data_IF_140706152513
#
_entry.id   IF_140706152513
#
_cell.length_a   1.000
_cell.length_b   1.000
_cell.length_c   1.000
_cell.angle_alpha   90.00
_cell.angle_beta   90.00
_cell.angle_gamma   90.00
#
_symmetry.space_group_name_H-M   'P 1'
#
loop_
_entity.id
_entity.type
_entity.pdbx_description
1 polymer ?
#
# COMPACT_ATOMS: atom_id res chain seq x y z
N UNK A 1 68.09 -54.24 -14.14
CA UNK A 1 66.50 -54.84 -14.76
C UNK A 1 65.89 -54.41 -13.14
N UNK A 2 65.91 -54.05 -12.40
CA UNK A 2 64.73 -52.39 -13.21
C UNK A 2 63.87 -52.51 -11.51
N UNK A 3 64.28 -51.45 -10.72
CA UNK A 3 62.98 -50.40 -10.23
C UNK A 3 62.08 -50.75 -9.23
N UNK A 4 61.39 -50.70 -8.06
CA UNK A 4 61.84 -48.99 -7.51
C UNK A 4 61.05 -48.91 -6.17
N UNK A 5 62.15 -48.56 -5.21
CA UNK A 5 61.28 -47.95 -4.04
C UNK A 5 60.03 -48.14 -3.01
N UNK A 6 60.58 -49.20 -1.90
CA UNK A 6 61.13 -48.22 -0.80
C UNK A 6 60.27 -46.93 -0.07
N UNK A 7 60.45 -47.17 1.11
CA UNK A 7 60.46 -47.81 2.78
C UNK A 7 59.23 -47.10 3.52
N UNK A 8 58.96 -47.96 4.44
CA UNK A 8 59.27 -47.35 6.16
C UNK A 8 57.66 -46.99 6.83
N UNK A 9 57.29 -47.71 8.03
CA UNK A 9 57.61 -47.82 8.76
C UNK A 9 56.90 -48.30 10.18
N UNK A 10 57.68 -48.40 10.90
CA UNK A 10 57.37 -49.61 12.08
C UNK A 10 56.00 -48.91 13.35
N UNK A 11 55.15 -49.69 13.87
CA UNK A 11 54.25 -49.24 14.95
C UNK A 11 54.53 -50.12 16.04
N UNK A 12 55.35 -49.97 17.07
CA UNK A 12 55.17 -50.67 18.35
C UNK A 12 54.57 -49.24 18.92
N UNK A 13 53.29 -49.50 20.04
CA UNK A 13 52.73 -48.57 21.09
C UNK A 13 53.54 -48.45 22.19
N UNK A 14 53.64 -46.97 21.96
CA UNK A 14 53.50 -46.04 23.44
C UNK A 14 52.55 -45.15 23.46
N UNK A 15 52.25 -44.81 24.96
CA UNK A 15 51.04 -44.46 25.28
C UNK A 15 51.16 -42.66 24.84
N UNK A 16 50.16 -41.84 24.72
CA UNK A 16 49.83 -40.75 23.97
C UNK A 16 49.45 -40.06 25.63
N UNK A 17 49.95 -39.37 26.31
CA UNK A 17 49.11 -38.07 27.23
C UNK A 17 48.05 -37.40 26.16
N UNK A 18 47.11 -37.51 26.48
CA UNK A 18 46.26 -35.99 26.21
C UNK A 18 46.49 -34.86 26.71
N UNK A 19 46.97 -33.73 25.81
CA UNK A 19 46.90 -32.50 26.64
C UNK A 19 45.34 -32.36 26.88
N UNK A 20 44.34 -32.14 27.61
CA UNK A 20 42.76 -31.58 27.73
C UNK A 20 43.67 -30.09 27.64
N UNK A 21 43.57 -29.11 27.21
CA UNK A 21 43.71 -28.12 27.22
C UNK A 21 42.27 -27.26 27.80
N UNK A 22 42.61 -27.20 29.10
CA UNK A 22 41.19 -26.76 30.00
C UNK A 22 41.34 -25.06 29.93
N UNK A 23 40.60 -24.50 28.56
CA UNK A 23 40.11 -23.01 28.78
C UNK A 23 39.08 -22.44 27.96
N UNK A 24 38.12 -23.55 28.22
CA UNK A 24 37.01 -23.47 27.95
C UNK A 24 35.96 -23.53 28.24
N UNK A 25 35.97 -22.61 29.52
CA UNK A 25 34.82 -21.92 30.44
C UNK A 25 34.68 -21.11 32.05
N UNK A 26 34.51 -19.96 31.86
CA UNK A 26 34.35 -19.50 32.72
C UNK A 26 34.80 -17.94 32.76
N UNK A 27 34.14 -17.65 30.93
CA UNK A 27 34.00 -16.17 31.62
C UNK A 27 32.96 -15.14 32.08
N UNK A 28 33.19 -14.89 33.36
CA UNK A 28 32.00 -14.16 34.03
C UNK A 28 32.08 -12.81 34.01
N UNK A 29 31.04 -12.39 33.18
CA UNK A 29 30.41 -11.60 32.60
C UNK A 29 30.37 -10.66 33.62
N UNK A 30 30.84 -9.16 33.62
CA UNK A 30 30.88 -8.01 35.04
C UNK A 30 29.43 -7.53 34.86
N UNK A 31 28.66 -6.91 35.83
CA UNK A 31 27.40 -7.03 35.83
C UNK A 31 27.11 -5.24 34.45
N UNK A 32 27.90 -4.84 33.95
CA UNK A 32 27.70 -3.98 33.05
C UNK A 32 28.14 -4.73 32.14
N UNK A 33 28.59 -6.05 31.28
CA UNK A 33 29.07 -6.69 30.37
C UNK A 33 27.47 -7.68 30.06
N UNK A 34 27.23 -7.56 31.31
CA UNK A 34 25.66 -8.74 30.93
C UNK A 34 24.18 -7.32 30.87
N UNK A 35 24.60 -6.34 30.91
CA UNK A 35 23.31 -5.12 30.94
C UNK A 35 23.55 -4.95 28.98
N UNK A 36 24.74 -4.65 28.52
CA UNK A 36 25.23 -4.64 27.11
C UNK A 36 25.13 -5.51 26.42
N UNK A 37 25.16 -6.62 27.34
CA UNK A 37 24.82 -7.86 26.32
C UNK A 37 23.22 -8.12 25.95
N UNK A 38 22.22 -7.95 27.01
CA UNK A 38 20.85 -7.64 27.00
C UNK A 38 20.40 -6.80 26.40
N UNK A 39 21.12 -5.83 26.31
CA UNK A 39 20.55 -4.16 25.61
C UNK A 39 20.86 -4.83 24.24
N UNK A 40 21.97 -5.41 23.53
CA UNK A 40 22.03 -5.74 22.12
C UNK A 40 21.35 -7.04 21.87
N UNK A 41 20.73 -7.81 22.59
CA UNK A 41 19.73 -8.49 22.56
C UNK A 41 18.04 -8.25 22.80
N UNK A 42 18.25 -7.42 23.28
CA UNK A 42 16.64 -6.54 22.92
C UNK A 42 16.41 -5.96 21.58
N UNK A 43 17.91 -5.21 21.61
CA UNK A 43 17.79 -4.30 20.47
C UNK A 43 17.73 -5.15 18.91
N UNK A 44 18.41 -6.46 18.79
CA UNK A 44 17.48 -7.54 17.95
C UNK A 44 16.37 -7.90 17.98
N UNK A 45 15.97 -8.14 18.60
CA UNK A 45 14.13 -8.33 18.93
C UNK A 45 13.50 -7.03 18.40
N UNK A 46 13.98 -5.94 18.87
CA UNK A 46 13.85 -4.61 18.08
C UNK A 46 13.71 -4.24 16.52
N UNK A 47 14.93 -4.97 15.89
CA UNK A 47 15.21 -4.82 14.82
C UNK A 47 14.83 -6.37 13.89
N UNK A 48 13.71 -6.60 14.25
CA UNK A 48 12.89 -7.42 13.24
C UNK A 48 12.31 -7.06 12.34
N UNK A 49 12.18 -6.79 11.13
CA UNK A 49 11.78 -6.10 9.82
C UNK A 49 10.05 -6.86 10.47
N UNK A 50 9.54 -5.57 10.46
CA UNK A 50 7.53 -6.42 10.31
C UNK A 50 7.69 -6.28 9.13
N UNK A 51 7.65 -7.54 8.53
CA UNK A 51 7.44 -8.11 7.71
C UNK A 51 5.80 -8.72 8.30
N UNK A 52 4.74 -8.04 7.63
CA UNK A 52 3.67 -8.89 8.27
C UNK A 52 3.76 -10.12 7.40
N UNK A 53 3.93 -11.08 8.63
CA UNK A 53 3.70 -12.38 7.96
C UNK A 53 2.43 -12.32 7.98
N UNK A 54 1.47 -12.39 6.80
CA UNK A 54 0.36 -12.63 6.68
C UNK A 54 -0.09 -13.79 7.24
N UNK A 55 -0.69 -13.95 8.42
CA UNK A 55 -1.31 -14.93 8.77
C UNK A 55 -2.09 -15.40 7.68
N UNK A 56 -2.02 -16.97 7.37
CA UNK A 56 -2.88 -17.30 6.30
C UNK A 56 -4.08 -17.36 6.88
N UNK A 57 -5.14 -16.48 6.66
CA UNK A 57 -6.24 -16.15 6.78
C UNK A 57 -7.26 -17.50 6.75
N UNK A 58 -7.16 -18.13 7.74
CA UNK A 58 -7.63 -19.95 7.90
C UNK A 58 -9.58 -19.10 8.05
N UNK A 59 -10.09 -17.91 8.16
CA UNK A 59 -10.90 -17.18 7.73
C UNK A 59 -11.18 -17.10 6.26
N UNK A 60 -11.91 -16.97 5.46
CA UNK A 60 -12.27 -16.53 4.62
C UNK A 60 -12.91 -14.52 4.60
N UNK A 61 -12.41 -13.87 3.23
CA UNK A 61 -12.41 -13.18 2.95
C UNK A 61 -13.23 -12.55 1.79
N UNK A 62 -13.71 -11.05 1.40
CA UNK A 62 -14.49 -10.62 0.98
C UNK A 62 -13.49 -9.47 0.24
N UNK A 63 -13.49 -9.63 -1.18
CA UNK A 63 -13.19 -9.22 -2.14
C UNK A 63 -14.66 -8.24 -2.94
N UNK A 64 -14.23 -6.94 -3.71
CA UNK A 64 -14.96 -6.51 -5.02
C UNK A 64 -13.91 -6.70 -6.10
N UNK A 65 -14.59 -6.99 -7.52
CA UNK A 65 -14.10 -7.15 -8.61
C UNK A 65 -14.16 -5.17 -9.20
N UNK A 66 -12.46 -5.02 -8.96
CA UNK A 66 -11.98 -3.93 -9.46
C UNK A 66 -12.11 -3.33 -11.16
N UNK A 67 -12.18 -4.14 -12.22
CA UNK A 67 -12.16 -4.04 -13.51
C UNK A 67 -13.40 -4.21 -13.88
N UNK A 68 -13.79 -4.05 -14.85
CA UNK A 68 -14.89 -4.44 -16.20
C UNK A 68 -15.26 -5.61 -15.85
N UNK A 69 -14.46 -6.41 -15.94
CA UNK A 69 -14.47 -8.32 -15.41
C UNK A 69 -13.33 -9.12 -15.02
N UNK A 70 -13.47 -9.79 -14.35
CA UNK A 70 -12.57 -10.49 -13.96
C UNK A 70 -12.94 -12.02 -14.28
N UNK A 71 -12.17 -13.18 -14.74
CA UNK A 71 -12.46 -14.44 -15.29
C UNK A 71 -12.18 -15.21 -13.91
N UNK A 72 -12.90 -15.92 -13.78
CA UNK A 72 -13.53 -17.56 -13.00
C UNK A 72 -12.06 -18.63 -13.62
N UNK A 73 -11.50 -19.40 -13.23
CA UNK A 73 -10.61 -19.97 -14.11
C UNK A 73 -10.92 -21.56 -13.27
N UNK A 74 -10.62 -22.56 -13.69
CA UNK A 74 -10.61 -23.96 -13.45
C UNK A 74 -9.71 -24.09 -12.23
N UNK A 75 -8.65 -23.26 -12.79
CA UNK A 75 -7.42 -23.76 -12.14
C UNK A 75 -6.65 -22.44 -11.70
N UNK A 76 -5.77 -22.32 -10.79
CA UNK A 76 -4.97 -21.08 -10.57
C UNK A 76 -3.90 -20.94 -11.49
N UNK A 77 -4.31 -20.87 -12.71
CA UNK A 77 -3.49 -20.91 -13.67
C UNK A 77 -4.18 -19.94 -14.73
N UNK A 78 -4.10 -18.94 -15.25
CA UNK A 78 -4.41 -17.94 -17.01
C UNK A 78 -4.49 -18.41 -18.30
N UNK A 79 -3.86 -19.66 -18.56
CA UNK A 79 -4.07 -20.84 -19.16
C UNK A 79 -5.57 -21.80 -19.20
N UNK A 80 -5.60 -21.85 -18.13
CA UNK A 80 -6.95 -22.76 -17.98
C UNK A 80 -8.41 -22.64 -18.19
N UNK A 81 -8.99 -23.46 -18.19
CA UNK A 81 -10.47 -23.04 -18.97
C UNK A 81 -10.74 -22.36 -18.01
N UNK A 82 -11.81 -20.76 -18.47
CA UNK A 82 -12.61 -19.79 -17.95
C UNK A 82 -14.16 -20.92 -17.47
N UNK A 83 -14.49 -20.82 -16.75
CA UNK A 83 -15.67 -21.32 -15.85
C UNK A 83 -16.79 -20.66 -15.80
N UNK A 84 -16.47 -19.16 -15.40
CA UNK A 84 -17.20 -18.03 -15.55
C UNK A 84 -16.71 -16.72 -15.08
N UNK A 85 -17.80 -15.64 -15.50
CA UNK A 85 -17.14 -14.20 -15.55
C UNK A 85 -17.51 -13.57 -14.53
N UNK A 86 -17.12 -12.78 -13.73
CA UNK A 86 -17.37 -11.65 -12.46
C UNK A 86 -17.54 -10.55 -13.35
N UNK A 87 -18.32 -9.57 -12.87
CA UNK A 87 -17.76 -8.03 -13.18
C UNK A 87 -18.00 -6.68 -12.34
N UNK A 88 -17.66 -5.59 -12.34
CA UNK A 88 -17.48 -4.64 -11.83
C UNK A 88 -18.37 -4.46 -10.52
N UNK A 89 -17.85 -4.13 -9.35
CA UNK A 89 -18.35 -4.07 -8.38
C UNK A 89 -19.09 -5.45 -7.64
N UNK A 90 -18.88 -7.01 -8.22
CA UNK A 90 -19.36 -7.72 -7.94
C UNK A 90 -18.37 -7.94 -6.65
N UNK A 91 -19.37 -8.55 -5.69
CA UNK A 91 -18.19 -8.86 -4.07
C UNK A 91 -18.56 -10.63 -4.39
N UNK A 92 -16.85 -10.96 -3.94
CA UNK A 92 -16.95 -12.08 -3.96
C UNK A 92 -16.37 -13.20 -2.82
N UNK A 93 -16.86 -13.87 -2.39
CA UNK A 93 -16.33 -14.67 -1.16
C UNK A 93 -14.97 -15.58 -1.55
N UNK A 94 -13.60 -14.83 -0.60
CA UNK A 94 -12.69 -15.58 -1.41
C UNK A 94 -12.60 -16.58 0.14
N UNK A 95 -11.82 -18.04 -0.13
CA UNK A 95 -12.00 -18.71 0.42
C UNK A 95 -10.71 -18.96 1.36
N UNK A 96 -9.20 -19.00 0.79
CA UNK A 96 -8.42 -18.49 1.01
C UNK A 96 -7.50 -18.10 -0.40
N UNK A 97 -5.86 -17.58 0.10
CA UNK A 97 -4.90 -17.34 -1.01
C UNK A 97 -4.14 -18.41 -1.52
N UNK A 98 -3.78 -18.40 -2.51
CA UNK A 98 -2.57 -19.43 -3.14
C UNK A 98 -1.63 -18.49 -4.21
N UNK A 99 -0.73 -19.01 -3.61
CA UNK A 99 0.73 -18.92 -4.79
C UNK A 99 0.96 -20.05 -5.84
N UNK A 100 0.32 -19.33 -6.66
CA UNK A 100 0.69 -20.10 -8.43
C UNK A 100 1.75 -20.41 -8.76
N UNK A 101 2.63 -21.60 -9.03
CA UNK A 101 3.90 -21.73 -9.63
C UNK A 101 3.62 -21.90 -11.16
N UNK A 102 2.42 -21.36 -11.89
CA UNK A 102 1.58 -20.68 -13.37
C UNK A 102 1.37 -19.38 -13.11
N UNK A 103 1.32 -18.26 -11.99
CA UNK A 103 0.87 -17.59 -12.20
C UNK A 103 2.14 -16.70 -12.20
N UNK A 104 1.98 -15.35 -13.04
CA UNK A 104 3.07 -14.33 -13.37
C UNK A 104 4.43 -14.28 -12.22
N UNK A 105 5.26 -13.83 -12.31
CA UNK A 105 6.53 -13.92 -11.49
C UNK A 105 6.41 -12.77 -10.43
N UNK A 106 5.85 -11.68 -11.16
CA UNK A 106 5.57 -10.70 -10.75
C UNK A 106 4.19 -10.58 -8.97
N UNK A 107 3.47 -11.25 -9.51
CA UNK A 107 2.49 -11.58 -8.89
C UNK A 107 1.74 -12.90 -9.04
N UNK A 108 1.73 -14.13 -8.67
CA UNK A 108 1.82 -15.58 -8.42
C UNK A 108 0.08 -15.42 -7.46
N UNK A 109 -0.21 -14.20 -6.87
CA UNK A 109 -1.41 -14.32 -6.25
C UNK A 109 -2.89 -15.08 -6.52
N UNK A 110 -3.39 -16.14 -6.28
CA UNK A 110 -4.93 -16.31 -6.99
C UNK A 110 -5.69 -16.64 -5.54
N UNK A 111 -6.88 -16.19 -5.97
CA UNK A 111 -7.87 -16.34 -4.86
C UNK A 111 -9.01 -17.26 -4.81
N UNK A 112 -8.95 -18.73 -4.13
CA UNK A 112 -9.96 -19.81 -4.71
C UNK A 112 -11.58 -19.08 -4.28
N UNK A 113 -12.70 -19.09 -5.02
CA UNK A 113 -13.68 -18.74 -4.62
C UNK A 113 -14.50 -19.41 -5.00
N UNK A 114 -16.47 -19.05 -5.24
CA UNK A 114 -16.69 -20.12 -5.92
C UNK A 114 -16.99 -20.47 -7.21
N UNK A 115 -16.47 -22.18 -7.45
CA UNK A 115 -16.98 -22.44 -8.70
C UNK A 115 -14.91 -22.30 -9.27
N UNK A 116 -14.44 -21.68 -8.80
CA UNK A 116 -12.76 -21.88 -9.22
C UNK A 116 -11.86 -20.79 -8.83
N UNK A 117 -10.99 -20.44 -9.50
CA UNK A 117 -9.28 -19.23 -9.10
C UNK A 117 -9.92 -18.03 -9.69
N UNK A 118 -9.77 -16.97 -8.78
CA UNK A 118 -9.26 -15.43 -9.85
C UNK A 118 -8.31 -15.16 -9.30
N UNK A 119 -7.39 -14.39 -10.44
CA UNK A 119 -5.99 -13.85 -10.29
C UNK A 119 -6.19 -12.59 -9.48
N UNK A 120 -5.59 -12.31 -8.52
CA UNK A 120 -5.72 -11.61 -7.35
C UNK A 120 -5.46 -9.47 -8.33
N UNK A 121 -4.85 -9.77 -8.78
CA UNK A 121 -4.48 -8.43 -9.28
C UNK A 121 -5.44 -7.39 -9.82
N UNK A 122 -7.01 -7.43 -10.31
CA UNK A 122 -7.89 -6.59 -10.19
C UNK A 122 -9.16 -6.93 -9.23
N UNK A 123 -8.85 -7.19 -8.01
CA UNK A 123 -9.52 -7.57 -7.31
C UNK A 123 -8.93 -6.83 -5.91
N UNK A 124 -9.84 -6.16 -5.42
CA UNK A 124 -10.08 -4.86 -4.04
C UNK A 124 -9.68 -6.09 -3.16
N UNK A 125 -9.71 -6.30 -1.57
CA UNK A 125 -9.87 -6.77 -0.13
C UNK A 125 -10.78 -5.02 -0.10
N UNK A 126 -12.08 -5.73 0.04
CA UNK A 126 -12.95 -5.04 1.14
C UNK A 126 -13.63 -5.34 2.20
N UNK A 127 -13.97 -4.24 3.04
CA UNK A 127 -14.38 -4.56 4.43
C UNK A 127 -15.62 -4.08 4.57
N UNK A 128 -16.72 -4.67 5.47
CA UNK A 128 -18.52 -4.36 5.24
C UNK A 128 -18.05 -3.75 6.70
N UNK A 129 -17.91 -2.59 7.37
CA UNK A 129 -17.70 -1.75 8.43
C UNK A 129 -18.29 -0.89 8.06
N UNK A 130 -19.99 -0.54 8.98
CA UNK A 130 -20.65 0.35 9.45
C UNK A 130 -19.89 1.27 10.82
N UNK A 131 -20.09 2.65 10.92
CA UNK A 131 -19.54 3.71 12.19
C UNK A 131 -20.20 4.48 12.80
N UNK A 132 -20.37 4.50 13.87
CA UNK A 132 -20.50 5.36 14.41
C UNK A 132 -20.71 7.05 14.42
N UNK A 133 -21.80 7.50 14.25
CA UNK A 133 -21.71 9.10 13.38
C UNK A 133 -21.21 9.51 14.33
N UNK A 134 -20.58 10.79 13.76
CA UNK A 134 -19.65 12.07 14.51
C UNK A 134 -20.41 13.34 14.30
N UNK A 135 -21.32 13.61 15.01
CA UNK A 135 -22.36 14.64 14.80
C UNK A 135 -21.35 15.90 14.86
N UNK A 136 -20.39 16.35 15.68
CA UNK A 136 -19.42 17.36 15.43
C UNK A 136 -18.51 17.54 14.65
N UNK A 137 -19.01 18.42 13.35
CA UNK A 137 -18.11 18.39 12.56
C UNK A 137 -17.36 19.70 12.78
N UNK A 138 -16.09 19.91 12.95
CA UNK A 138 -15.23 21.59 13.22
C UNK A 138 -15.00 22.03 11.46
N UNK A 139 -14.91 22.95 11.97
CA UNK A 139 -14.73 24.26 10.74
C UNK A 139 -13.64 23.71 9.50
N UNK A 140 -12.50 22.99 10.43
CA UNK A 140 -11.81 22.70 9.36
C UNK A 140 -11.53 21.31 8.72
N UNK A 141 -13.51 20.52 9.02
CA UNK A 141 -13.70 19.16 8.44
C UNK A 141 -12.96 17.98 9.32
N UNK A 142 -13.37 16.93 9.03
CA UNK A 142 -13.04 15.93 9.32
C UNK A 142 -12.12 14.88 8.18
N UNK A 143 -11.15 14.26 8.13
CA UNK A 143 -10.61 12.96 6.82
C UNK A 143 -11.57 12.27 7.76
N UNK A 144 -12.45 11.78 6.46
CA UNK A 144 -12.59 9.96 6.62
C UNK A 144 -12.37 9.41 5.39
N UNK A 145 -12.42 7.96 5.69
CA UNK A 145 -12.36 6.52 5.06
C UNK A 145 -13.65 6.07 4.82
N UNK A 146 -13.44 5.45 3.32
CA UNK A 146 -15.30 4.55 3.23
C UNK A 146 -14.88 3.47 3.83
N UNK A 147 -15.40 2.73 4.49
CA UNK A 147 -15.15 1.37 5.25
C UNK A 147 -16.03 0.03 4.87
N UNK A 148 -16.85 0.62 3.72
CA UNK A 148 -17.84 -0.27 3.27
C UNK A 148 -17.51 -0.71 1.96
N UNK A 149 -17.15 -1.80 1.04
CA UNK A 149 -17.15 -2.00 -0.33
C UNK A 149 -17.15 -0.87 -1.23
N UNK A 150 -18.19 -0.21 -1.52
CA UNK A 150 -18.34 1.11 -2.02
C UNK A 150 -19.88 2.06 -1.92
N UNK A 151 -20.07 2.52 -1.38
CA UNK A 151 -21.01 3.98 -1.27
C UNK A 151 -21.39 4.78 -2.40
N UNK A 152 -22.44 4.58 -2.63
CA UNK A 152 -23.55 5.68 -3.54
C UNK A 152 -23.13 7.38 -3.21
N UNK A 153 -22.91 8.25 -4.01
CA UNK A 153 -22.88 9.45 -3.69
C UNK A 153 -23.88 10.24 -4.05
N UNK A 154 -25.02 10.98 -3.52
CA UNK A 154 -25.83 12.09 -4.15
C UNK A 154 -25.65 13.48 -3.74
N UNK A 155 -25.96 14.18 -4.83
CA UNK A 155 -26.01 15.40 -4.70
C UNK A 155 -27.71 15.98 -5.14
N UNK A 156 -27.88 17.12 -3.83
CA UNK A 156 -29.30 17.75 -3.58
C UNK A 156 -29.42 18.59 -4.54
N UNK A 157 -30.89 18.49 -4.73
CA UNK A 157 -31.25 19.22 -6.22
C UNK A 157 -32.42 19.94 -5.53
N UNK A 158 -33.05 20.83 -6.55
CA UNK A 158 -34.03 21.45 -6.35
C UNK A 158 -35.44 20.70 -5.94
N UNK A 159 -36.26 21.00 -4.68
CA UNK A 159 -37.61 20.53 -4.40
C UNK A 159 -37.20 19.10 -3.84
N UNK A 160 -36.00 19.06 -3.06
CA UNK A 160 -35.71 18.03 -2.15
C UNK A 160 -35.29 16.84 -2.96
N UNK A 161 -35.23 17.02 -4.34
CA UNK A 161 -34.61 15.80 -5.41
C UNK A 161 -33.05 15.66 -4.97
N UNK A 162 -32.34 14.23 -5.13
CA UNK A 162 -31.50 14.00 -4.66
C UNK A 162 -30.76 13.27 -6.41
N UNK A 163 -29.57 13.66 -7.22
CA UNK A 163 -29.05 12.72 -7.91
C UNK A 163 -27.76 12.00 -7.76
N UNK A 164 -27.84 10.85 -8.07
CA UNK A 164 -26.44 10.18 -8.35
C UNK A 164 -25.16 10.90 -9.04
N UNK A 165 -24.45 10.96 -7.90
CA UNK A 165 -22.83 11.22 -8.70
C UNK A 165 -21.70 10.59 -8.43
N UNK A 166 -20.93 10.27 -7.81
CA UNK A 166 -19.42 9.38 -7.64
C UNK A 166 -20.42 8.11 -6.85
N UNK A 167 -19.58 7.09 -7.77
CA UNK A 167 -19.41 6.00 -6.24
C UNK A 167 -17.99 6.05 -6.34
N UNK A 168 -18.22 5.96 -4.50
CA UNK A 168 -16.59 5.44 -3.58
C UNK A 168 -16.34 4.32 -3.23
N UNK A 169 -15.34 3.92 -3.32
CA UNK A 169 -15.08 2.78 -2.63
C UNK A 169 -14.26 2.59 -1.15
N UNK A 170 -14.16 1.33 -1.18
CA UNK A 170 -13.16 1.21 -0.04
C UNK A 170 -11.81 1.76 0.09
N UNK A 171 -11.45 2.40 0.83
CA UNK A 171 -9.83 2.66 1.39
C UNK A 171 -9.59 4.15 0.45
N UNK A 172 -10.66 4.90 0.02
CA UNK A 172 -11.10 6.30 -0.42
C UNK A 172 -11.02 6.93 0.79
N UNK A 173 -10.16 8.73 0.59
CA UNK A 173 -10.27 9.34 1.77
C UNK A 173 -10.87 10.32 1.17
N UNK A 174 -11.88 10.84 2.11
CA UNK A 174 -12.72 12.61 1.87
C UNK A 174 -12.62 13.17 2.62
N UNK A 175 -12.79 14.69 2.64
CA UNK A 175 -13.30 15.74 3.46
C UNK A 175 -14.59 15.78 4.12
N UNK A 176 -15.10 15.26 4.93
CA UNK A 176 -16.80 15.87 5.79
C UNK A 176 -16.34 16.90 6.21
N UNK A 177 -17.11 17.87 5.49
CA UNK A 177 -17.46 19.38 6.31
C UNK A 177 -18.58 19.63 6.79
N UNK A 178 -19.92 18.67 6.97
CA UNK A 178 -20.86 18.53 7.47
C UNK A 178 -21.32 17.43 7.66
N UNK A 179 -22.45 17.16 8.69
CA UNK A 179 -23.62 16.43 9.30
C UNK A 179 -25.08 16.87 8.28
N UNK A 180 -25.63 15.94 7.48
CA UNK A 180 -27.29 17.13 7.18
C UNK A 180 -28.03 15.67 7.07
N UNK A 181 -29.38 16.03 7.35
CA UNK A 181 -30.69 14.45 6.81
C UNK A 181 -30.14 14.25 4.83
N UNK A 182 -30.22 12.66 5.12
CA UNK A 182 -30.29 12.11 3.67
C UNK A 182 -31.49 11.96 2.84
N UNK A 183 -31.59 11.86 2.23
CA UNK A 183 -32.58 11.50 1.24
C UNK A 183 -34.10 10.44 1.97
N UNK A 184 -32.77 9.39 2.77
CA UNK A 184 -34.13 8.42 3.86
C UNK A 184 -34.35 8.92 4.89
N UNK A 185 -33.80 10.49 5.14
CA UNK A 185 -34.10 10.88 6.74
C UNK A 185 -33.50 10.61 7.46
N UNK A 186 -31.52 9.68 7.21
CA UNK A 186 -30.73 9.10 8.29
C UNK A 186 -30.00 10.35 7.79
N UNK A 187 -28.68 10.36 8.94
CA UNK A 187 -27.30 11.07 8.93
C UNK A 187 -26.34 10.90 7.74
N UNK A 188 -26.33 11.70 6.85
CA UNK A 188 -25.29 11.71 6.01
C UNK A 188 -24.37 12.71 5.91
N UNK A 189 -23.12 12.44 5.70
CA UNK A 189 -22.09 13.50 5.88
C UNK A 189 -21.75 14.03 3.96
N UNK A 190 -21.86 15.57 4.48
CA UNK A 190 -21.48 16.18 3.29
C UNK A 190 -20.05 16.24 3.25
N UNK A 191 -19.90 15.41 1.83
CA UNK A 191 -17.86 15.81 1.43
C UNK A 191 -18.18 16.58 0.86
N UNK A 192 -16.23 17.11 0.83
CA UNK A 192 -16.08 18.31 -0.18
C UNK A 192 -15.11 17.50 -1.19
N UNK A 193 -15.11 17.75 -2.30
CA UNK A 193 -14.19 17.31 -3.57
C UNK A 193 -13.08 19.00 -3.37
N UNK A 194 -12.07 18.27 -3.33
CA UNK A 194 -10.70 19.60 -3.00
C UNK A 194 -10.45 20.38 -4.83
N UNK A 195 -10.95 19.14 -5.88
CA UNK A 195 -10.23 19.89 -7.13
C UNK A 195 -11.35 20.49 -7.78
N UNK A 196 -12.80 20.51 -7.65
CA UNK A 196 -14.19 21.26 -7.94
C UNK A 196 -14.82 21.86 -7.11
N UNK A 197 -14.44 21.93 -5.66
CA UNK A 197 -15.39 22.01 -4.91
C UNK A 197 -16.71 21.80 -4.61
N UNK A 198 -16.61 20.70 -5.16
CA UNK A 198 -18.08 20.24 -5.23
C UNK A 198 -18.15 19.47 -4.15
N UNK A 199 -19.56 19.30 -3.48
CA UNK A 199 -20.50 19.12 -2.61
C UNK A 199 -21.31 18.06 -2.71
N UNK A 200 -21.30 16.49 -2.32
CA UNK A 200 -22.26 15.54 -2.46
C UNK A 200 -22.20 15.05 -1.16
N UNK A 201 -23.25 14.00 -0.55
CA UNK A 201 -23.36 13.09 0.45
C UNK A 201 -23.29 11.67 0.48
N UNK A 202 -23.01 11.30 1.55
CA UNK A 202 -23.08 10.01 1.67
C UNK A 202 -23.89 9.19 3.31
N UNK A 203 -24.19 7.99 2.79
CA UNK A 203 -24.46 7.69 4.42
C UNK A 203 -23.26 7.85 5.71
N UNK A 204 -23.66 8.32 6.71
CA UNK A 204 -22.51 8.48 7.68
C UNK A 204 -21.98 7.59 7.81
N UNK A 205 -22.59 6.44 8.21
CA UNK A 205 -22.37 5.31 8.94
C UNK A 205 -21.46 4.70 7.84
N UNK A 206 -21.14 5.04 6.91
CA UNK A 206 -20.32 4.14 5.74
C UNK A 206 -18.69 4.52 6.19
N UNK A 207 -18.43 5.48 6.20
CA UNK A 207 -17.24 6.16 6.58
C UNK A 207 -16.78 6.05 8.21
N UNK A 208 -15.48 6.00 7.69
CA UNK A 208 -15.20 6.29 9.29
C UNK A 208 -14.17 7.26 9.32
N UNK A 209 -13.91 7.79 10.94
CA UNK A 209 -13.23 8.98 11.09
C UNK A 209 -11.90 8.91 10.96
N UNK A 210 -10.87 9.45 10.46
CA UNK A 210 -9.23 9.07 10.59
C UNK A 210 -9.01 9.72 11.85
N UNK A 211 -8.28 9.02 12.56
CA UNK A 211 -7.50 10.02 13.74
C UNK A 211 -6.65 10.63 13.43
N UNK A 212 -6.44 12.11 14.59
CA UNK A 212 -5.27 12.50 14.05
C UNK A 212 -3.37 11.76 14.52
N UNK A 213 -3.73 10.27 15.43
CA UNK A 213 -2.75 9.74 15.44
C UNK A 213 -2.40 8.85 13.76
N UNK A 214 -3.34 8.81 13.16
CA UNK A 214 -3.29 7.95 12.33
C UNK A 214 -2.46 8.85 11.46
N UNK A 215 -2.29 9.83 11.39
CA UNK A 215 -1.37 10.99 10.64
C UNK A 215 -0.56 11.69 10.81
N UNK A 216 -0.06 11.20 12.08
CA UNK A 216 1.26 11.55 13.08
C UNK A 216 2.43 11.13 12.17
N UNK A 217 3.29 11.91 12.20
CA UNK A 217 4.70 11.66 11.11
C UNK A 217 5.48 10.22 11.80
N UNK A 218 6.36 10.18 11.02
CA UNK A 218 7.29 8.71 11.36
C UNK A 218 8.73 9.65 11.35
N UNK A 219 9.27 8.92 12.49
CA UNK A 219 10.91 9.07 12.15
C UNK A 219 11.39 10.88 12.22
N UNK A 220 10.70 11.24 13.40
CA UNK A 220 10.85 12.88 13.82
C UNK A 220 12.14 12.96 13.73
N UNK A 221 12.76 12.32 14.71
CA UNK A 221 14.34 12.05 15.25
C UNK A 221 15.18 12.07 14.06
N UNK A 222 14.71 11.56 12.91
CA UNK A 222 15.57 11.61 11.98
C UNK A 222 15.76 12.79 11.04
N UNK A 223 16.60 13.51 10.45
CA UNK A 223 16.64 14.83 10.15
C UNK A 223 16.55 14.26 8.82
N UNK A 224 15.47 15.03 7.71
CA UNK A 224 14.56 15.09 6.31
C UNK A 224 15.81 14.55 5.64
N UNK A 225 16.77 15.29 5.51
CA UNK A 225 18.07 15.33 4.30
C UNK A 225 18.73 14.07 4.42
N UNK A 226 18.72 13.07 5.90
CA UNK A 226 18.92 11.95 5.69
C UNK A 226 17.98 11.05 5.54
N UNK A 227 17.04 11.50 5.12
CA UNK A 227 15.70 10.02 4.63
C UNK A 227 15.77 10.08 3.06
N UNK A 228 15.88 8.85 2.25
CA UNK A 228 15.70 9.09 0.85
C UNK A 228 14.56 7.99 0.59
N UNK A 229 14.14 8.11 -0.80
CA UNK A 229 13.29 7.18 -1.38
C UNK A 229 13.86 6.58 -2.28
N UNK A 230 13.83 5.46 -3.06
CA UNK A 230 14.57 4.83 -4.27
C UNK A 230 13.53 4.23 -4.74
N UNK A 231 13.26 4.06 -6.15
CA UNK A 231 11.90 3.67 -6.64
C UNK A 231 12.75 2.93 -8.18
N UNK A 232 12.74 1.85 -8.10
CA UNK A 232 13.29 0.82 -9.17
C UNK A 232 11.96 0.69 -10.19
N UNK A 233 11.89 1.39 -11.18
CA UNK A 233 11.16 0.70 -12.29
C UNK A 233 11.37 -0.65 -12.96
N UNK A 234 12.48 -1.31 -13.32
CA UNK A 234 13.02 -2.50 -13.69
C UNK A 234 12.54 -3.21 -12.42
N UNK A 235 13.05 -3.15 -11.34
CA UNK A 235 12.72 -4.14 -9.96
C UNK A 235 11.11 -4.12 -9.83
N UNK A 236 10.34 -3.21 -10.14
CA UNK A 236 9.19 -2.56 -9.52
C UNK A 236 9.25 -2.88 -7.75
N UNK A 237 9.83 -2.02 -7.55
CA UNK A 237 10.03 -1.69 -5.97
C UNK A 237 10.43 -0.92 -5.68
N UNK A 238 10.26 -0.32 -4.42
CA UNK A 238 10.32 0.69 -3.71
C UNK A 238 11.35 0.80 -2.52
N UNK A 239 12.05 1.21 -2.03
CA UNK A 239 12.81 1.32 -0.54
C UNK A 239 13.30 2.65 -0.51
N UNK A 240 12.83 2.94 1.35
CA UNK A 240 13.07 3.97 2.10
C UNK A 240 14.32 3.70 2.71
N UNK A 241 15.09 4.49 2.97
CA UNK A 241 16.31 5.00 3.98
C UNK A 241 16.66 6.28 4.77
N UNK A 242 17.21 5.94 5.70
CA UNK A 242 17.81 6.49 7.04
C UNK A 242 19.03 6.63 7.33
N UNK A 243 19.70 7.39 6.65
CA UNK A 243 21.27 7.19 6.01
C UNK A 243 21.77 6.27 5.09
N UNK A 244 22.22 5.63 5.64
CA UNK A 244 22.18 3.86 4.85
C UNK A 244 21.60 2.96 5.14
N UNK A 245 20.47 2.57 6.33
CA UNK A 245 19.56 1.83 6.39
C UNK A 245 18.41 1.61 6.09
N UNK A 246 18.39 0.60 5.73
CA UNK A 246 17.00 0.03 5.12
C UNK A 246 15.65 0.32 6.11
N UNK A 247 14.56 1.01 5.91
CA UNK A 247 13.42 1.29 6.80
C UNK A 247 12.23 0.63 6.43
N UNK A 248 12.33 0.62 5.04
CA UNK A 248 10.92 0.18 4.33
C UNK A 248 11.40 0.00 3.44
N UNK A 249 10.56 -1.12 2.26
CA UNK A 249 10.50 -1.99 1.16
C UNK A 249 9.42 -2.43 0.75
N UNK A 250 8.79 -2.22 -0.33
CA UNK A 250 7.41 -2.70 -1.09
C UNK A 250 7.72 -3.07 -2.65
N UNK A 251 6.74 -3.57 -2.88
CA UNK A 251 6.55 -4.01 -4.06
C UNK A 251 5.48 -2.69 -5.11
N UNK A 252 6.12 -1.86 -6.14
CA UNK A 252 4.87 -0.91 -6.45
C UNK A 252 4.71 -1.17 -8.05
N UNK A 253 3.86 -0.27 -8.46
CA UNK A 253 3.38 -0.35 -9.95
C UNK A 253 3.39 0.89 -10.55
N UNK A 254 5.01 1.21 -11.22
CA UNK A 254 5.22 2.61 -11.67
C UNK A 254 4.32 2.61 -13.11
N UNK A 255 4.43 3.66 -13.41
CA UNK A 255 4.06 4.32 -15.01
C UNK A 255 4.35 3.55 -16.39
N UNK A 256 3.06 2.71 -17.06
CA UNK A 256 3.53 2.24 -18.20
C UNK A 256 4.35 2.69 -19.18
N UNK A 257 5.15 2.47 -19.86
CA UNK A 257 5.78 3.17 -20.90
C UNK A 257 5.01 2.85 -22.48
N UNK A 258 3.60 3.78 -22.79
CA UNK A 258 3.19 3.58 -23.84
C UNK A 258 4.19 4.22 -24.82
N UNK A 259 4.23 4.44 -26.02
CA UNK A 259 5.02 5.33 -27.01
C UNK A 259 3.82 6.10 -27.88
N UNK A 260 2.60 5.76 -27.68
CA UNK A 260 1.72 6.67 -28.08
C UNK A 260 1.72 8.32 -26.57
N UNK A 261 1.80 9.38 -27.30
CA UNK A 261 1.33 10.41 -25.78
C UNK A 261 0.25 10.18 -25.56
N UNK A 262 0.05 10.22 -24.46
CA UNK A 262 -1.48 10.18 -23.89
C UNK A 262 -2.32 11.53 -24.75
N UNK A 263 -3.71 10.84 -23.80
CA UNK A 263 -5.15 12.00 -24.71
C UNK A 263 -4.68 13.13 -24.42
N UNK A 264 -3.63 13.67 -23.44
CA UNK A 264 -3.10 15.29 -23.17
C UNK A 264 -2.08 15.54 -23.40
N UNK A 265 -0.93 14.99 -24.01
CA UNK A 265 0.63 14.80 -24.29
C UNK A 265 1.30 14.54 -22.95
N UNK A 266 0.70 14.18 -22.01
CA UNK A 266 1.48 14.01 -20.68
C UNK A 266 1.73 12.53 -21.09
N UNK A 267 3.58 12.53 -20.90
CA UNK A 267 4.07 10.97 -20.67
C UNK A 267 3.14 9.75 -18.88
N UNK A 268 2.65 9.01 -19.86
CA UNK A 268 2.52 7.89 -19.30
C UNK A 268 3.33 7.31 -17.89
N UNK A 269 4.50 7.11 -18.43
CA UNK A 269 5.79 6.53 -18.00
C UNK A 269 6.17 7.52 -16.53
N UNK A 270 6.73 6.75 -15.53
CA UNK A 270 7.35 7.28 -14.48
C UNK A 270 8.52 7.77 -14.79
N UNK A 271 8.62 9.20 -14.59
CA UNK A 271 10.09 9.87 -14.96
C UNK A 271 11.95 9.45 -14.38
N UNK A 272 12.14 9.14 -14.81
CA UNK A 272 13.55 8.96 -14.24
C UNK A 272 14.55 9.99 -13.74
N UNK A 273 15.18 10.10 -12.93
CA UNK A 273 15.82 11.16 -12.30
C UNK A 273 15.94 11.15 -10.57
N UNK A 274 16.32 12.48 -10.22
CA UNK A 274 16.72 12.66 -8.76
C UNK A 274 15.50 14.03 -8.41
N UNK A 275 14.31 13.74 -7.76
CA UNK A 275 13.71 14.53 -7.00
C UNK A 275 13.56 14.85 -5.63
N UNK A 276 12.06 15.41 -5.52
CA UNK A 276 11.93 15.88 -3.29
C UNK A 276 10.28 15.50 -3.70
N UNK A 277 9.61 15.09 -2.60
CA UNK A 277 8.64 15.85 -2.09
C UNK A 277 8.12 16.98 -2.09
N UNK A 278 7.23 17.50 -3.37
CA UNK A 278 7.02 18.64 -3.38
C UNK A 278 5.47 19.06 -2.73
N UNK A 279 4.80 18.15 -2.48
CA UNK A 279 3.67 18.34 -1.97
C UNK A 279 2.46 17.23 -1.61
N UNK A 280 1.97 17.00 -0.29
CA UNK A 280 1.22 16.37 0.12
C UNK A 280 -0.09 16.50 0.61
N UNK A 281 -1.35 15.34 -0.03
CA UNK A 281 -2.59 15.72 -0.06
C UNK A 281 -3.27 14.05 0.70
N UNK A 282 -3.52 13.88 2.07
CA UNK A 282 -4.34 13.06 2.10
C UNK A 282 -5.71 12.24 1.15
N UNK A 283 -6.11 12.71 1.24
CA UNK A 283 -7.20 12.34 -0.12
C UNK A 283 -7.03 13.85 -1.38
N UNK A 284 -6.81 13.27 -2.52
CA UNK A 284 -7.04 13.74 -4.01
C UNK A 284 -7.55 13.82 -5.07
N UNK A 285 -8.65 13.99 -5.83
CA UNK A 285 -9.24 13.64 -6.71
C UNK A 285 -8.03 13.68 -8.08
N UNK A 286 -8.00 12.63 -8.86
CA UNK A 286 -7.40 12.43 -9.68
C UNK A 286 -8.31 11.95 -11.19
N UNK A 287 -7.98 12.56 -12.56
CA UNK A 287 -8.54 12.07 -13.64
C UNK A 287 -9.94 13.76 -14.25
N UNK A 288 -10.79 13.39 -14.59
CA UNK A 288 -11.23 14.57 -14.93
C UNK A 288 -11.98 15.02 -13.93
N UNK A 289 -12.44 16.56 -13.85
CA UNK A 289 -13.58 17.23 -12.53
C UNK A 289 -14.78 17.55 -12.60
N UNK A 290 -15.31 16.65 -14.04
CA UNK A 290 -16.77 16.21 -14.06
C UNK A 290 -17.33 15.44 -13.19
N UNK A 291 -18.48 15.87 -12.52
CA UNK A 291 -19.42 15.26 -11.84
C UNK A 291 -20.17 14.38 -12.75
N UNK A 292 -19.67 13.01 -12.53
CA UNK A 292 -20.41 11.76 -12.84
C UNK A 292 -21.01 10.00 -12.24
N UNK A 293 -22.11 9.72 -12.32
CA UNK A 293 -22.07 8.41 -12.31
C UNK A 293 -21.81 7.00 -13.05
N UNK A 294 -21.02 7.86 -14.26
CA UNK A 294 -20.37 6.96 -15.08
C UNK A 294 -19.27 6.18 -15.00
N UNK A 295 -19.49 4.67 -14.17
CA UNK A 295 -18.19 3.87 -13.38
C UNK A 295 -16.74 3.81 -14.36
N UNK A 296 -16.73 4.14 -15.92
CA UNK A 296 -16.19 3.70 -16.52
C UNK A 296 -15.40 4.95 -16.78
N UNK A 297 -15.67 6.25 -16.48
CA UNK A 297 -15.08 7.66 -16.75
C UNK A 297 -14.02 7.59 -15.93
N UNK A 298 -12.58 8.55 -16.12
CA UNK A 298 -11.63 8.42 -15.69
C UNK A 298 -11.28 9.43 -14.67
N UNK A 299 -12.64 8.71 -13.22
CA UNK A 299 -12.56 10.23 -12.77
C UNK A 299 -12.75 9.78 -11.04
N UNK A 300 -11.57 9.69 -10.20
CA UNK A 300 -11.03 9.17 -9.31
C UNK A 300 -11.14 10.16 -7.80
N UNK A 301 -12.49 10.40 -7.52
CA UNK A 301 -12.21 11.48 -6.32
C UNK A 301 -11.74 10.74 -4.96
N UNK A 302 -10.93 11.07 -4.37
CA UNK A 302 -10.30 10.70 -2.41
C UNK A 302 -9.48 9.37 -2.75
N UNK A 303 -8.49 9.84 -3.93
CA UNK A 303 -7.52 8.75 -3.87
C UNK A 303 -6.66 9.17 -2.90
N UNK A 304 -5.97 8.46 -1.47
CA UNK A 304 -5.68 8.32 -0.55
C UNK A 304 -4.15 8.47 -0.37
N UNK A 305 -3.85 9.37 0.35
CA UNK A 305 -2.25 9.66 0.95
C UNK A 305 -1.28 9.91 0.07
N UNK A 306 -1.70 10.63 -0.98
CA UNK A 306 -0.65 10.92 -2.42
C UNK A 306 0.23 12.23 -1.54
N UNK A 307 1.68 11.64 -2.70
CA UNK A 307 2.54 12.21 -1.61
C UNK A 307 3.60 12.44 -3.47
N UNK A 308 2.67 14.03 -4.12
CA UNK A 308 3.93 14.33 -5.27
C UNK A 308 5.10 14.67 -5.18
N UNK A 309 6.23 14.09 -5.96
CA UNK A 309 7.68 14.58 -6.28
C UNK A 309 8.24 15.09 -7.50
N UNK A 310 6.87 15.08 -7.91
CA UNK A 310 7.69 15.76 -9.63
C UNK A 310 6.62 16.56 -9.98
N UNK A 311 7.12 17.76 -10.55
CA UNK A 311 5.86 18.94 -11.40
C UNK A 311 4.98 18.73 -11.92
N UNK A 312 5.03 17.58 -12.84
CA UNK A 312 3.98 17.15 -13.80
C UNK A 312 2.71 16.20 -13.18
N UNK A 313 2.95 16.17 -11.68
CA UNK A 313 1.80 15.66 -11.04
C UNK A 313 2.18 14.17 -10.75
N UNK A 314 3.53 13.70 -10.84
CA UNK A 314 3.92 12.41 -10.19
C UNK A 314 4.04 12.22 -9.05
N UNK A 315 3.27 11.19 -8.27
CA UNK A 315 3.30 10.82 -6.97
C UNK A 315 2.78 9.17 -6.29
N UNK A 316 3.72 9.21 -5.18
CA UNK A 316 3.34 7.82 -4.69
C UNK A 316 2.14 7.89 -3.89
N UNK A 317 0.90 7.08 -4.52
CA UNK A 317 -0.42 6.95 -3.52
C UNK A 317 -1.08 5.37 -3.36
N UNK A 318 -2.06 5.34 -2.56
CA UNK A 318 -2.77 4.26 -2.74
C UNK A 318 -3.61 3.86 -3.48
N UNK A 319 -3.59 2.61 -3.96
CA UNK A 319 -4.28 2.03 -5.33
C UNK A 319 -5.35 1.24 -5.02
N UNK A 320 -6.57 1.69 -5.07
CA UNK A 320 -8.19 0.66 -4.74
C UNK A 320 -8.48 -0.06 -5.90
N UNK A 321 -8.12 0.03 -6.96
CA UNK A 321 -8.48 -0.37 -8.47
C UNK A 321 -7.81 -1.66 -8.90
N UNK A 322 -6.76 -1.83 -8.77
CA UNK A 322 -5.95 -2.86 -8.54
C UNK A 322 -4.78 -3.51 -7.34
N UNK A 323 -4.33 -4.64 -7.20
CA UNK A 323 -3.42 -5.15 -6.51
C UNK A 323 -2.05 -5.82 -7.03
N UNK A 324 -2.06 -5.36 -8.10
CA UNK A 324 -1.07 -5.75 -8.85
C UNK A 324 0.54 -5.54 -8.83
N UNK A 325 1.11 -5.39 -8.05
CA UNK A 325 2.22 -4.58 -7.36
C UNK A 325 3.48 -5.72 -7.87
N UNK A 326 4.46 -4.83 -8.16
CA UNK A 326 5.76 -5.89 -9.06
C UNK A 326 5.23 -5.98 -10.92
N UNK A 327 4.44 -4.90 -10.78
CA UNK A 327 4.48 -4.50 -12.64
C UNK A 327 3.88 -3.26 -12.65
N UNK A 328 4.18 -2.63 -14.25
CA UNK A 328 4.00 -1.58 -14.59
C UNK A 328 2.42 -1.52 -14.81
N UNK A 329 1.46 -0.01 -14.09
CA UNK A 329 -0.15 -0.30 -14.47
C UNK A 329 -0.59 1.41 -14.54
N UNK A 330 0.28 2.31 -13.37
CA UNK A 330 -0.01 3.88 -13.34
C UNK A 330 -0.19 4.62 -14.73
N UNK A 331 -0.58 5.40 -14.59
CA UNK A 331 -0.19 6.07 -15.91
C UNK A 331 1.01 7.86 -15.71
N UNK A 332 2.23 7.09 -14.70
CA UNK A 332 2.99 8.24 -14.12
C UNK A 332 3.22 8.13 -13.08
N UNK A 333 2.44 7.97 -12.13
CA UNK A 333 2.59 7.46 -10.46
C UNK A 333 2.83 6.52 -10.25
N UNK A 334 3.50 6.10 -8.75
CA UNK A 334 3.95 4.99 -8.06
C UNK A 334 2.83 4.54 -7.24
N UNK A 335 1.97 3.51 -7.84
CA UNK A 335 1.02 3.01 -6.83
C UNK A 335 1.47 1.92 -5.73
N UNK A 336 0.95 2.40 -4.66
CA UNK A 336 1.50 1.89 -3.68
C UNK A 336 -0.32 0.96 -2.69
N UNK A 337 0.22 -0.29 -2.22
CA UNK A 337 -1.41 -0.12 -1.39
C UNK A 337 -1.45 0.96 -0.31
N UNK A 338 -2.80 0.63 0.15
CA UNK A 338 -3.15 2.13 0.70
C UNK A 338 -2.43 2.26 2.59
N UNK A 339 -2.43 1.14 3.06
CA UNK A 339 -1.72 1.06 3.96
C UNK A 339 0.39 1.54 3.83
N UNK A 340 0.76 1.04 2.45
CA UNK A 340 1.80 1.60 2.46
C UNK A 340 1.99 3.24 2.10
N UNK A 341 1.15 3.60 1.12
CA UNK A 341 1.07 4.74 0.83
C UNK A 341 1.06 5.78 1.99
N UNK A 342 0.10 5.27 3.16
CA UNK A 342 0.23 6.08 4.03
C UNK A 342 1.33 5.99 4.93
N UNK A 343 2.06 5.05 5.25
CA UNK A 343 3.30 5.17 5.76
C UNK A 343 4.64 6.00 5.29
N UNK A 344 4.12 6.06 3.52
CA UNK A 344 5.11 7.16 2.98
C UNK A 344 4.79 8.50 3.27
N UNK A 345 3.40 8.45 3.23
CA UNK A 345 3.27 10.28 3.64
C UNK A 345 3.00 10.30 5.21
N UNK A 346 3.26 9.38 5.84
CA UNK A 346 3.33 9.85 7.16
C UNK A 346 5.30 10.43 7.21
N UNK A 347 5.87 9.39 7.03
CA UNK A 347 7.32 9.06 6.97
C UNK A 347 8.41 10.49 6.27
N UNK A 348 7.47 10.68 5.26
CA UNK A 348 7.88 11.85 4.31
C UNK A 348 8.18 13.01 4.73
N UNK A 349 9.08 14.23 4.46
CA UNK A 349 8.72 15.51 4.77
C UNK A 349 7.80 16.43 3.45
N UNK A 350 7.37 17.45 3.84
CA UNK A 350 6.95 18.18 5.15
C UNK A 350 5.98 17.46 5.53
N UNK A 351 6.47 17.85 7.14
CA UNK A 351 4.70 17.22 7.99
C UNK A 351 3.67 17.85 7.56
N UNK A 352 2.28 17.60 7.43
CA UNK A 352 1.28 17.86 7.28
C UNK A 352 0.38 17.49 8.48
N UNK A 353 -0.07 18.43 8.76
CA UNK A 353 -0.83 18.57 10.48
C UNK A 353 -2.26 17.94 10.03
N UNK A 354 -3.05 17.44 10.78
CA UNK A 354 -4.42 17.32 10.71
C UNK A 354 -5.46 18.60 10.60
N UNK A 355 -6.01 17.90 9.14
CA UNK A 355 -7.11 19.08 8.62
C UNK A 355 -6.18 19.89 7.46
N UNK A 356 -5.07 19.75 7.38
CA UNK A 356 -4.36 20.23 6.22
C UNK A 356 -4.84 19.75 4.90
N UNK A 357 -5.93 20.24 4.07
CA UNK A 357 -6.09 19.57 2.44
C UNK A 357 -4.54 19.07 1.65
N UNK A 358 -3.49 20.49 1.60
CA UNK A 358 -1.93 20.37 1.14
C UNK A 358 -1.18 20.56 1.50
N UNK A 359 -0.01 20.05 1.65
CA UNK A 359 0.97 20.78 2.24
C UNK A 359 2.22 20.38 1.22
N UNK A 360 2.67 21.87 0.90
CA UNK A 360 3.64 22.23 -0.16
C UNK A 360 5.59 22.08 0.64
N UNK A 361 6.31 21.79 0.43
CA UNK A 361 7.76 22.02 0.66
C UNK A 361 8.78 21.44 -0.31
N UNK A 362 9.23 21.38 0.52
CA UNK A 362 11.17 21.09 -0.44
C UNK A 362 11.33 19.59 0.81
N UNK A 363 10.81 19.24 0.26
CA UNK A 363 11.06 17.46 1.30
C UNK A 363 12.12 16.50 1.01
N UNK A 364 11.61 15.34 1.41
CA UNK A 364 12.03 13.92 0.90
C UNK A 364 12.61 13.99 -0.16
N UNK A 365 13.86 13.42 -0.03
CA UNK A 365 14.45 12.99 -1.92
C UNK A 365 14.00 11.61 -2.30
N UNK A 366 13.89 11.83 -3.51
CA UNK A 366 13.11 10.84 -4.09
C UNK A 366 14.13 10.14 -5.88
N UNK A 367 14.97 9.08 -5.55
CA UNK A 367 15.18 8.77 -6.54
C UNK A 367 14.75 7.62 -7.69
N UNK A 368 14.48 7.98 -8.45
CA UNK A 368 13.66 7.07 -9.91
C UNK A 368 14.74 6.32 -10.88
N UNK A 369 15.27 5.09 -10.85
CA UNK A 369 15.86 4.35 -11.69
C UNK A 369 15.29 3.46 -12.61
#
# INVERSE_FOLDING_TARGET
MGNVARPESSRRAATRHFWYNSDTMNKTYTRREFIKLAALSLGSLAFRPFAPQKAGNETGFVVRVAAASVSVYAQPDDTSRIVQQRYRDELVNVYHEIVSDKGPGYNPVWYRVWGGYMHSARLQTVREQLNPVVERIPAGGLLAEVSVPYTQAYMPGPRDTWSEVYRLYCDTLHWVIALDEGPDGGPWYRLKDELNDAEYHVPAEHLRIVRPEEMSPLAVDVPPEKKRIEVSIEKQMMWAYEEDRLVFSTKVSTGVLKRDRSINGIPTATPVGEFRVISKMPSKHMGGGQLTNDLEAYVLPGVPWTTFFDGTGVAFHGTYWHTNYGMTMSRGCVNLRPEEARWVFRWTTPVTEYGEIEKRGYGTRVIVT
#
